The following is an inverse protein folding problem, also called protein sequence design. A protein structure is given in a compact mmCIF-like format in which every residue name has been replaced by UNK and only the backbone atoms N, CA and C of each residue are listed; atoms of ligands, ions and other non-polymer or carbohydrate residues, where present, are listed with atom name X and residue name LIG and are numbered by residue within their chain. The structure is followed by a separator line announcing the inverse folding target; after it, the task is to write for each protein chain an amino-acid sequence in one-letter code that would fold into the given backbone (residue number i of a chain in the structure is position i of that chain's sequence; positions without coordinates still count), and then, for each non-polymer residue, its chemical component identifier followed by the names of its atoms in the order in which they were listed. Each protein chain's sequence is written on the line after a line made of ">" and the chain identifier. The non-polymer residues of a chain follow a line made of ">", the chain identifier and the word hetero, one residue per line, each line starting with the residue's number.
data_IF_269140208665
#
_entry.id   IF_269140208665
#
_cell.length_a   1.000
_cell.length_b   1.000
_cell.length_c   1.000
_cell.angle_alpha   90.00
_cell.angle_beta   90.00
_cell.angle_gamma   90.00
#
_symmetry.space_group_name_H-M   'P 1'
#
loop_
_entity.id
_entity.type
_entity.pdbx_description
1 polymer ?
#
# COMPACT_ATOMS: atom_id res chain seq x y z
N UNK A 1 -3.64 6.92 -12.40
CA UNK A 1 -4.44 7.66 -11.36
C UNK A 1 -4.76 7.23 -10.37
N UNK A 2 -4.85 7.10 -9.09
CA UNK A 2 -5.39 6.09 -7.71
C UNK A 2 -6.36 7.76 -7.22
N UNK A 3 -7.88 7.41 -7.03
CA UNK A 3 -7.93 8.07 -5.95
C UNK A 3 -8.54 7.42 -4.64
N UNK A 4 -8.04 7.99 -3.48
CA UNK A 4 -8.38 7.33 -2.13
C UNK A 4 -8.94 8.29 -1.52
N UNK A 5 -9.70 7.79 -0.32
CA UNK A 5 -10.30 8.48 0.61
C UNK A 5 -9.51 8.32 1.60
N UNK A 6 -8.70 8.67 2.32
CA UNK A 6 -7.44 8.50 3.65
C UNK A 6 -7.21 9.55 4.51
N UNK A 7 -7.03 9.76 5.48
CA UNK A 7 -6.52 10.32 6.17
C UNK A 7 -5.25 10.06 7.64
N UNK A 8 -4.26 10.67 7.97
CA UNK A 8 -3.28 9.50 9.49
C UNK A 8 -3.90 10.08 10.24
N UNK A 9 -5.17 10.76 10.17
CA UNK A 9 -5.48 11.24 11.44
C UNK A 9 -7.28 11.21 11.50
N UNK A 10 -7.59 10.36 10.50
CA UNK A 10 -8.88 10.05 10.25
C UNK A 10 -9.43 9.29 11.88
N UNK A 11 -8.89 8.48 12.33
CA UNK A 11 -9.08 7.34 13.22
C UNK A 11 -9.44 8.71 14.61
N UNK A 12 -8.87 10.01 14.41
CA UNK A 12 -8.65 11.23 15.62
C UNK A 12 -9.81 12.19 15.07
N UNK A 13 -9.84 12.66 14.15
CA UNK A 13 -10.59 13.98 13.19
C UNK A 13 -12.35 13.48 12.75
N UNK A 14 -11.56 12.27 12.54
CA UNK A 14 -13.38 11.69 11.58
C UNK A 14 -13.30 11.88 10.19
N UNK A 15 -12.11 12.94 9.53
CA UNK A 15 -12.04 13.99 8.49
C UNK A 15 -11.33 12.91 7.41
N UNK A 16 -11.92 12.48 6.49
CA UNK A 16 -11.63 11.30 5.27
C UNK A 16 -10.89 12.89 4.57
N UNK A 17 -9.67 12.76 3.92
CA UNK A 17 -8.79 13.25 2.78
C UNK A 17 -8.99 12.84 1.69
N UNK A 18 -9.20 13.57 0.82
CA UNK A 18 -8.91 13.13 -0.74
C UNK A 18 -7.70 13.12 -1.24
N UNK A 19 -7.65 12.03 -1.30
CA UNK A 19 -5.64 11.88 -1.55
C UNK A 19 -5.79 11.14 -3.48
N UNK A 20 -5.22 12.14 -4.09
CA UNK A 20 -5.06 12.00 -5.45
C UNK A 20 -3.77 11.59 -5.74
N UNK A 21 -2.99 10.57 -6.28
CA UNK A 21 -1.73 9.94 -6.70
C UNK A 21 -1.68 9.00 -7.56
N UNK A 22 -0.37 9.51 -8.45
CA UNK A 22 -0.50 9.02 -10.03
C UNK A 22 0.37 7.69 -9.34
N UNK A 23 0.93 6.47 -9.63
CA UNK A 23 1.58 5.68 -9.73
C UNK A 23 2.25 5.38 -10.94
N UNK A 24 3.46 5.06 -10.44
CA UNK A 24 4.70 4.45 -11.61
C UNK A 24 4.33 3.20 -12.67
N UNK A 25 4.29 3.33 -13.72
CA UNK A 25 3.46 2.68 -14.59
C UNK A 25 3.52 1.00 -14.19
N UNK A 26 4.80 0.12 -13.87
CA UNK A 26 4.94 -0.62 -13.47
C UNK A 26 3.50 -1.07 -12.13
N UNK A 27 3.41 -0.30 -11.13
CA UNK A 27 2.79 -0.43 -9.93
C UNK A 27 1.20 0.10 -10.55
N UNK A 28 1.18 0.70 -11.54
CA UNK A 28 -0.33 1.03 -11.94
C UNK A 28 -0.95 0.19 -12.78
N UNK A 29 0.03 -0.97 -13.70
CA UNK A 29 -0.23 -2.13 -14.28
C UNK A 29 -0.68 -3.56 -13.29
N UNK A 30 0.24 -3.80 -12.39
CA UNK A 30 0.16 -4.43 -11.21
C UNK A 30 -1.44 -4.18 -10.62
N UNK A 31 -1.50 -2.99 -10.29
CA UNK A 31 -2.98 -2.59 -9.46
C UNK A 31 -4.04 -2.70 -10.24
N UNK A 32 -4.08 -2.40 -11.79
CA UNK A 32 -4.85 -2.53 -12.77
C UNK A 32 -5.36 -3.95 -12.54
N UNK A 33 -4.14 -4.52 -13.09
CA UNK A 33 -4.02 -6.56 -13.09
C UNK A 33 -4.95 -6.91 -12.41
N UNK A 34 -5.06 -6.28 -11.09
CA UNK A 34 -5.22 -6.79 -9.35
C UNK A 34 -7.20 -6.63 -9.71
N UNK A 35 -7.36 -5.12 -9.79
CA UNK A 35 -8.82 -4.93 -9.82
C UNK A 35 -9.57 -5.55 -11.24
N UNK A 36 -9.00 -5.83 -12.42
CA UNK A 36 -9.50 -6.50 -13.54
C UNK A 36 -9.69 -7.90 -13.49
N UNK A 37 -8.84 -8.65 -12.99
CA UNK A 37 -8.64 -10.38 -12.79
C UNK A 37 -9.18 -10.84 -11.23
N UNK A 38 -8.61 -10.38 -9.87
CA UNK A 38 -8.43 -10.65 -9.25
C UNK A 38 -9.79 -10.22 -8.20
N UNK A 39 -10.47 -8.96 -8.26
CA UNK A 39 -11.29 -8.94 -7.43
C UNK A 39 -12.38 -9.60 -8.22
N UNK A 40 -12.95 -9.82 -9.68
CA UNK A 40 -13.93 -10.31 -9.91
C UNK A 40 -13.45 -11.64 -9.66
N UNK A 41 -12.66 -12.76 -9.94
CA UNK A 41 -12.25 -13.99 -8.72
C UNK A 41 -12.61 -13.99 -7.50
N UNK A 42 -12.27 -13.16 -7.11
CA UNK A 42 -12.70 -12.91 -5.35
C UNK A 42 -14.51 -13.23 -5.13
N UNK A 43 -15.24 -12.10 -5.93
CA UNK A 43 -16.51 -11.97 -5.96
C UNK A 43 -17.03 -13.01 -6.46
N UNK A 44 -16.83 -13.83 -7.34
CA UNK A 44 -16.92 -15.03 -7.53
C UNK A 44 -17.27 -15.91 -6.44
N UNK A 45 -15.82 -16.26 -5.96
CA UNK A 45 -15.87 -17.25 -4.86
C UNK A 45 -15.96 -17.02 -3.45
N UNK A 46 -16.51 -15.65 -3.18
CA UNK A 46 -17.59 -15.08 -2.12
C UNK A 46 -19.02 -15.24 -2.06
N UNK A 47 -19.59 -15.50 -3.43
CA UNK A 47 -20.85 -15.68 -3.94
C UNK A 47 -21.40 -16.95 -3.78
N UNK A 48 -20.26 -17.57 -4.44
CA UNK A 48 -20.36 -19.19 -4.19
C UNK A 48 -20.73 -19.87 -2.83
N UNK A 49 -20.23 -19.23 -1.67
CA UNK A 49 -20.30 -19.40 -0.22
C UNK A 49 -21.66 -18.37 0.06
N UNK A 50 -21.31 -17.45 -0.42
CA UNK A 50 -22.99 -16.42 0.70
C UNK A 50 -23.57 -15.58 -0.84
N UNK A 51 -24.61 -16.10 -1.61
CA UNK A 51 -24.93 -15.71 -2.53
C UNK A 51 -25.39 -14.12 -2.42
N UNK A 52 -25.15 -13.14 -3.15
CA UNK A 52 -25.46 -11.81 -3.06
C UNK A 52 -24.54 -10.55 -2.26
N UNK A 53 -23.60 -11.83 -1.52
CA UNK A 53 -22.10 -10.84 -0.84
C UNK A 53 -21.57 -9.99 -1.73
N UNK A 54 -21.03 -9.20 -1.44
CA UNK A 54 -20.63 -7.95 -1.66
C UNK A 54 -18.99 -7.95 -1.53
N UNK A 55 -17.83 -7.34 -2.17
CA UNK A 55 -16.71 -7.44 -1.89
C UNK A 55 -16.48 -5.74 -0.79
N UNK A 56 -15.55 -6.28 -0.50
CA UNK A 56 -15.33 -5.03 0.98
C UNK A 56 -14.95 -3.56 -0.01
N UNK A 57 -15.08 -2.56 0.39
CA UNK A 57 -14.86 -1.02 -0.26
C UNK A 57 -13.48 -1.10 -0.25
N UNK A 58 -12.83 -1.67 0.62
CA UNK A 58 -11.07 -1.64 1.09
C UNK A 58 -10.37 -2.65 -0.34
N UNK A 59 -9.25 -2.07 -0.63
CA UNK A 59 -8.62 -2.61 -1.20
C UNK A 59 -7.63 -4.15 -0.65
N UNK A 60 -7.93 -3.66 0.42
CA UNK A 60 -6.80 -4.33 1.25
C UNK A 60 -7.99 -5.37 2.53
N UNK A 61 -8.22 -6.54 2.05
CA UNK A 61 -9.63 -6.60 2.75
C UNK A 61 -9.26 -8.93 2.87
N UNK A 62 -9.71 -9.49 3.87
CA UNK A 62 -9.70 -10.82 3.60
C UNK A 62 -11.14 -10.72 2.93
N UNK A 63 -11.25 -12.17 2.59
CA UNK A 63 -12.44 -12.69 1.35
C UNK A 63 -13.78 -12.39 2.41
N UNK A 64 -13.59 -12.47 3.52
CA UNK A 64 -14.79 -12.17 4.85
C UNK A 64 -15.35 -10.58 4.59
N UNK A 65 -14.54 -9.44 3.72
CA UNK A 65 -14.62 -8.28 4.11
C UNK A 65 -14.00 -7.44 5.22
N UNK A 66 -13.53 -8.41 6.06
CA UNK A 66 -12.52 -7.79 6.94
C UNK A 66 -11.10 -7.06 7.11
N UNK A 67 -11.29 -6.00 6.92
CA UNK A 67 -10.03 -4.85 6.59
C UNK A 67 -8.73 -5.46 7.23
N UNK A 68 -7.84 -5.55 6.76
CA UNK A 68 -6.11 -5.71 7.17
C UNK A 68 -5.55 -5.22 8.15
N UNK A 69 -5.46 -6.25 9.07
CA UNK A 69 -4.65 -5.38 10.39
C UNK A 69 -3.40 -4.35 10.04
N UNK A 70 -3.02 -3.72 11.02
CA UNK A 70 -1.78 -3.15 10.77
C UNK A 70 -0.57 -4.59 11.07
N UNK A 71 0.55 -4.00 9.82
CA UNK A 71 1.35 -5.17 9.81
C UNK A 71 1.32 -5.83 9.03
N UNK A 72 0.15 -6.68 8.61
CA UNK A 72 -0.11 -7.71 7.10
C UNK A 72 0.54 -7.27 6.02
N UNK A 73 0.24 -6.01 5.67
CA UNK A 73 1.49 -5.79 4.38
C UNK A 73 3.39 -5.97 4.09
N UNK A 74 2.71 -5.14 6.37
CA UNK A 74 4.80 -5.62 6.19
C UNK A 74 5.09 -7.13 6.25
N UNK A 75 4.18 -8.12 7.02
CA UNK A 75 4.49 -9.84 6.97
C UNK A 75 4.40 -9.95 5.59
N UNK A 76 3.77 -9.43 4.64
CA UNK A 76 3.00 -10.08 3.24
C UNK A 76 5.05 -9.76 2.46
N UNK A 77 4.94 -8.65 3.20
CA UNK A 77 6.57 -8.11 1.97
C UNK A 77 8.10 -8.64 2.77
N UNK A 78 7.94 -9.05 3.94
CA UNK A 78 8.55 -9.61 4.34
C UNK A 78 8.57 -11.59 3.98
N UNK A 79 7.43 -12.21 3.85
CA UNK A 79 7.80 -13.14 3.38
C UNK A 79 8.37 -13.54 1.60
N UNK A 80 7.85 -12.12 0.98
CA UNK A 80 8.42 -12.23 -0.41
C UNK A 80 9.92 -11.76 -0.06
N UNK A 81 10.30 -11.21 0.51
CA UNK A 81 12.26 -10.97 0.71
C UNK A 81 12.79 -11.95 1.11
N UNK A 82 12.20 -13.21 1.76
CA UNK A 82 12.78 -13.99 2.23
C UNK A 82 12.48 -15.33 0.44
N UNK A 83 11.20 -14.75 0.04
CA UNK A 83 11.55 -15.87 -1.41
C UNK A 83 12.16 -15.62 -2.33
N UNK A 84 12.41 -14.24 -2.11
CA UNK A 84 13.28 -13.68 -3.56
C UNK A 84 14.91 -13.59 -3.21
N UNK A 85 15.22 -14.07 -1.70
CA UNK A 85 16.41 -14.38 -1.24
C UNK A 85 17.28 -13.15 -1.22
N UNK A 86 16.55 -11.81 -0.57
CA UNK A 86 16.66 -10.51 -0.50
C UNK A 86 16.51 -9.97 1.48
N UNK A 87 17.44 -9.39 1.14
CA UNK A 87 17.57 -8.70 2.96
C UNK A 87 15.98 -8.50 3.37
N UNK A 88 15.34 -8.93 4.17
CA UNK A 88 14.22 -8.04 5.34
C UNK A 88 14.07 -6.64 5.51
N UNK A 89 13.40 -6.17 4.93
CA UNK A 89 13.24 -4.37 5.40
C UNK A 89 11.99 -4.53 6.30
N UNK A 90 12.19 -3.16 7.00
CA UNK A 90 11.35 -3.02 8.16
C UNK A 90 10.80 -1.74 7.48
N UNK A 91 9.67 -1.05 7.78
CA UNK A 91 8.33 -0.62 7.30
C UNK A 91 8.72 0.82 7.04
N UNK A 92 10.05 1.04 7.63
CA UNK A 92 10.54 2.44 7.50
C UNK A 92 11.30 2.60 6.62
N UNK A 93 12.24 1.40 6.58
CA UNK A 93 13.19 1.20 4.87
C UNK A 93 12.60 0.94 3.61
N UNK A 94 11.44 0.49 4.17
CA UNK A 94 10.49 0.31 2.78
C UNK A 94 10.28 2.01 2.30
N UNK A 95 10.18 2.92 2.87
CA UNK A 95 10.03 3.90 2.69
C UNK A 95 10.51 4.96 2.19
N UNK A 96 11.70 4.81 3.09
CA UNK A 96 13.44 5.45 2.52
C UNK A 96 13.50 4.93 0.72
N UNK A 97 13.38 3.19 0.64
CA UNK A 97 13.91 2.99 -0.62
C UNK A 97 13.04 3.62 -1.64
N UNK A 98 11.88 3.46 -1.14
CA UNK A 98 10.63 4.04 -2.24
C UNK A 98 11.11 5.30 -2.70
N UNK A 99 11.50 6.73 -1.64
CA UNK A 99 12.04 7.66 -1.28
C UNK A 99 13.54 7.76 -2.08
N UNK A 100 13.77 7.01 -2.50
CA UNK A 100 15.58 7.31 -2.71
C UNK A 100 14.94 6.55 -4.21
N UNK A 101 14.48 5.48 -4.96
CA UNK A 101 14.39 5.31 -5.88
C UNK A 101 13.34 6.31 -6.59
N UNK A 102 12.60 6.83 -5.87
CA UNK A 102 12.16 8.06 -6.55
C UNK A 102 12.48 9.45 -6.73
N UNK A 103 13.78 9.15 -5.69
CA UNK A 103 14.69 10.70 -6.22
C UNK A 103 15.94 10.18 -7.71
N UNK A 104 15.83 9.25 -7.58
CA UNK A 104 17.03 8.49 -8.48
C UNK A 104 16.69 8.17 -10.02
N UNK A 105 15.49 7.44 -9.91
CA UNK A 105 14.54 6.45 -11.41
C UNK A 105 14.11 7.53 -11.92
N UNK A 106 13.13 9.08 -11.12
CA UNK A 106 11.91 9.30 -12.20
C UNK A 106 12.56 10.68 -12.34
N UNK A 107 12.30 11.49 -13.11
CA UNK A 107 12.19 12.50 -13.40
C UNK A 107 11.65 13.70 -12.77
N UNK A 108 12.00 14.90 -12.46
CA UNK A 108 11.22 16.06 -11.90
C UNK A 108 10.13 16.11 -12.07
N UNK A 109 9.31 16.00 -13.30
CA UNK A 109 8.03 15.52 -14.08
C UNK A 109 7.31 14.99 -12.87
N UNK A 110 7.61 13.54 -13.09
CA UNK A 110 7.28 12.42 -12.35
C UNK A 110 7.69 12.26 -10.73
N UNK A 111 8.58 12.76 -10.44
CA UNK A 111 8.41 12.89 -9.02
C UNK A 111 7.41 14.06 -8.25
N UNK A 112 7.07 14.94 -9.22
CA UNK A 112 6.02 15.87 -8.75
C UNK A 112 4.66 15.35 -8.38
N UNK A 113 4.71 13.54 -8.51
CA UNK A 113 3.52 12.88 -8.68
C UNK A 113 3.22 12.73 -7.30
N UNK A 114 5.12 12.81 -6.22
CA UNK A 114 5.07 12.15 -4.83
C UNK A 114 5.09 13.38 -4.06
N UNK A 115 4.20 12.98 -2.98
CA UNK A 115 4.54 14.11 -2.03
C UNK A 115 5.94 13.81 -0.95
N UNK A 116 6.76 14.33 -1.62
CA UNK A 116 7.96 14.21 -1.32
C UNK A 116 8.35 15.31 -0.29
N UNK A 117 7.42 16.02 0.27
CA UNK A 117 7.57 16.52 2.01
C UNK A 117 7.26 15.85 2.99
N UNK A 118 6.40 14.56 2.79
CA UNK A 118 5.81 13.54 3.63
C UNK A 118 7.03 12.50 4.10
N UNK A 119 7.33 11.95 2.87
CA UNK A 119 8.33 11.09 2.64
C UNK A 119 10.37 11.70 3.16
N UNK A 120 10.43 12.87 3.35
CA UNK A 120 11.17 13.93 3.67
C UNK A 120 11.30 13.77 5.32
N UNK A 121 9.99 14.00 5.64
CA UNK A 121 9.80 14.05 6.90
C UNK A 121 10.27 12.70 7.38
N UNK A 122 10.17 12.24 6.86
CA UNK A 122 10.24 10.15 7.53
C UNK A 122 11.52 9.68 7.48
N UNK A 123 12.69 10.91 6.70
CA UNK A 123 14.23 10.42 6.92
C UNK A 123 14.80 10.51 8.12
N UNK A 124 14.07 10.93 8.88
CA UNK A 124 14.14 11.45 10.48
C UNK A 124 14.11 9.80 11.04
N UNK A 125 15.12 8.45 10.62
CA UNK A 125 14.46 7.37 11.01
C UNK A 125 14.52 7.52 12.67
N UNK A 126 14.15 7.57 13.91
CA UNK A 126 14.25 7.21 15.02
C UNK A 126 15.09 5.61 14.91
N UNK A 127 16.05 5.60 15.27
CA UNK A 127 17.25 4.37 15.56
C UNK A 127 15.95 3.75 16.50
N UNK A 128 14.74 2.90 16.41
CA UNK A 128 14.67 2.30 17.88
C UNK A 128 15.21 0.68 17.58
N UNK A 129 16.91 1.16 17.80
CA UNK A 129 17.36 0.03 18.13
C UNK A 129 17.31 -0.03 20.15
N UNK A 130 16.70 -1.32 20.22
CA UNK A 130 16.64 -2.26 21.66
C UNK A 130 15.08 -1.74 21.80
N UNK A 131 14.28 -3.06 21.57
CA UNK A 131 13.71 -3.88 22.63
C UNK A 131 13.48 -5.25 22.52
N UNK A 132 14.88 -6.05 22.82
CA UNK A 132 14.87 -7.57 23.16
C UNK A 132 13.97 -8.44 23.87
#
# INVERSE_FOLDING_TARGET
>A
MIYVRYSKSQEQTGEEKDNIRFLPPAVGNLLLTYLAFVLPLRQAFLRQSKPGALLSPYLWSKLGGEVWRDGMVSSCLRRACIRAEVPQFQVAWWRQVAASITKEKFSAREQANFDMGEIAASEEVEDEADLA
#
